data_IF_558314690848
#
_entry.id   IF_558314690848
#
_cell.length_a   1.000
_cell.length_b   1.000
_cell.length_c   1.000
_cell.angle_alpha   90.00
_cell.angle_beta   90.00
_cell.angle_gamma   90.00
#
_symmetry.space_group_name_H-M   'P 1'
#
loop_
_entity.id
_entity.type
_entity.pdbx_description
1 polymer ?
#
# COMPACT_ATOMS: atom_id res chain seq x y z
N UNK A 1 64.02 30.07 -15.75
CA UNK A 1 63.21 28.50 -15.86
C UNK A 1 62.36 28.27 -14.75
N UNK A 2 60.85 28.93 -15.16
CA UNK A 2 60.17 29.33 -13.78
C UNK A 2 59.30 28.02 -13.35
N UNK A 3 59.47 27.72 -12.04
CA UNK A 3 58.81 26.64 -11.61
C UNK A 3 57.45 26.67 -11.03
N UNK A 4 56.63 26.48 -12.07
CA UNK A 4 55.10 27.00 -11.35
C UNK A 4 55.01 26.18 -10.38
N UNK A 5 54.95 27.01 -9.40
CA UNK A 5 54.07 25.99 -7.94
C UNK A 5 52.97 26.03 -8.16
N UNK A 6 52.38 24.65 -8.20
CA UNK A 6 50.61 23.98 -8.31
C UNK A 6 50.50 24.16 -7.14
N UNK A 7 49.56 25.11 -6.65
CA UNK A 7 48.11 25.50 -5.63
C UNK A 7 47.35 23.90 -5.84
N UNK A 8 47.70 23.40 -4.71
CA UNK A 8 46.93 22.15 -4.76
C UNK A 8 46.05 22.35 -3.56
N UNK A 9 44.57 22.82 -4.20
CA UNK A 9 43.36 23.26 -3.69
C UNK A 9 42.81 22.30 -2.92
N UNK A 10 42.29 22.75 -1.67
CA UNK A 10 41.85 21.87 -0.69
C UNK A 10 40.47 21.12 -1.10
N UNK A 11 41.16 19.93 -1.36
CA UNK A 11 40.01 18.76 -1.52
C UNK A 11 39.25 18.43 -0.65
N UNK A 12 38.32 19.52 0.33
CA UNK A 12 36.98 19.66 0.96
C UNK A 12 36.50 18.05 1.54
N UNK A 13 37.15 17.67 2.49
CA UNK A 13 36.98 16.35 3.00
C UNK A 13 36.04 15.24 2.37
N UNK A 14 37.02 14.60 1.30
CA UNK A 14 36.86 13.61 1.59
C UNK A 14 37.12 12.64 2.76
N UNK A 15 36.35 11.94 3.45
CA UNK A 15 36.28 11.21 4.29
C UNK A 15 37.01 10.07 3.73
N UNK A 16 38.53 9.83 4.76
CA UNK A 16 39.10 8.70 4.21
C UNK A 16 39.26 7.61 5.14
N UNK A 17 38.71 6.41 4.55
CA UNK A 17 38.79 5.22 5.89
C UNK A 17 39.76 4.85 5.71
N UNK A 18 40.97 4.62 5.86
CA UNK A 18 42.25 4.05 6.49
C UNK A 18 41.78 3.02 6.75
N UNK A 19 42.11 1.68 6.34
CA UNK A 19 41.64 0.81 7.27
C UNK A 19 43.21 0.02 7.14
N UNK A 20 44.01 -0.35 8.18
CA UNK A 20 45.43 -0.71 8.14
C UNK A 20 45.35 -2.69 7.76
N UNK A 21 45.67 -3.26 6.66
CA UNK A 21 45.69 -4.15 6.28
C UNK A 21 46.72 -4.69 5.17
N UNK A 22 47.09 -6.43 5.69
CA UNK A 22 48.22 -6.40 4.83
C UNK A 22 47.32 -6.92 3.54
N UNK A 23 47.98 -7.59 2.43
CA UNK A 23 48.28 -7.96 1.19
C UNK A 23 46.50 -8.97 1.49
N UNK A 24 47.24 -10.24 2.05
CA UNK A 24 45.98 -11.39 2.20
C UNK A 24 44.44 -11.01 2.46
N UNK A 25 44.54 -10.02 3.70
CA UNK A 25 44.06 -9.18 4.36
C UNK A 25 43.02 -8.59 3.55
N UNK A 26 43.35 -7.81 2.68
CA UNK A 26 43.17 -6.65 1.57
C UNK A 26 42.16 -7.83 0.36
N UNK A 27 43.07 -8.76 -0.14
CA UNK A 27 42.29 -9.98 -0.73
C UNK A 27 40.95 -10.22 -0.39
N UNK A 28 40.98 -10.74 1.33
CA UNK A 28 40.16 -11.16 2.12
C UNK A 28 38.94 -10.25 1.92
N UNK A 29 39.02 -8.79 2.02
CA UNK A 29 37.91 -7.61 1.79
C UNK A 29 37.64 -7.60 0.49
N UNK A 30 38.42 -7.64 0.09
CA UNK A 30 37.86 -7.38 -1.48
C UNK A 30 37.31 -8.17 -1.42
N UNK A 31 37.04 -9.75 -1.62
CA UNK A 31 36.40 -10.90 -1.52
C UNK A 31 35.10 -10.57 -0.92
N UNK A 32 34.95 -10.35 0.68
CA UNK A 32 34.02 -10.08 1.08
C UNK A 32 32.86 -8.78 0.62
N UNK A 33 33.46 -8.10 0.05
CA UNK A 33 32.92 -6.86 -0.72
C UNK A 33 32.41 -7.55 -2.07
N UNK A 34 33.20 -8.71 -2.24
CA UNK A 34 32.45 -8.97 -3.54
C UNK A 34 31.61 -10.75 -3.28
N UNK A 35 31.19 -10.74 -2.28
CA UNK A 35 30.50 -12.00 -2.08
C UNK A 35 29.20 -11.58 -2.44
N UNK A 36 28.54 -13.09 -2.06
CA UNK A 36 27.02 -12.96 -2.78
C UNK A 36 25.72 -12.64 -1.77
N UNK A 37 25.74 -11.47 -1.30
CA UNK A 37 25.02 -11.55 -0.18
C UNK A 37 23.79 -11.99 -0.76
N UNK A 38 22.85 -12.87 0.80
CA UNK A 38 21.85 -12.89 0.64
C UNK A 38 20.82 -12.12 0.77
N UNK A 39 19.76 -12.26 0.38
CA UNK A 39 19.05 -11.06 0.73
C UNK A 39 17.40 -11.47 1.23
N UNK A 40 16.56 -10.92 2.02
CA UNK A 40 15.38 -11.08 2.43
C UNK A 40 15.07 -9.93 2.41
N UNK A 41 13.65 -9.72 2.00
CA UNK A 41 12.67 -8.85 1.19
C UNK A 41 11.20 -9.49 1.82
N UNK A 42 10.91 -8.32 2.25
CA UNK A 42 9.29 -8.22 2.76
C UNK A 42 8.54 -7.12 2.13
N UNK A 43 7.05 -7.10 2.29
CA UNK A 43 6.14 -6.33 1.66
C UNK A 43 5.10 -6.49 2.77
N UNK A 44 4.73 -4.64 3.45
CA UNK A 44 4.17 -5.16 4.51
C UNK A 44 2.69 -4.42 3.86
N UNK A 45 1.80 -4.95 3.22
CA UNK A 45 0.51 -4.35 2.74
C UNK A 45 -0.40 -3.50 3.75
N UNK A 46 -0.76 -2.13 3.32
CA UNK A 46 -0.98 -1.43 3.97
C UNK A 46 -1.12 0.09 4.19
N UNK A 47 -2.12 0.99 4.68
CA UNK A 47 -2.01 2.16 4.07
C UNK A 47 -1.69 2.62 5.33
N UNK A 48 -0.68 4.02 4.96
CA UNK A 48 0.34 4.55 5.90
C UNK A 48 0.05 5.94 5.83
N UNK A 49 0.57 6.29 7.24
CA UNK A 49 1.68 8.08 7.28
C UNK A 49 2.46 8.45 7.93
N UNK A 50 3.62 8.65 6.87
CA UNK A 50 4.92 8.71 7.68
C UNK A 50 5.12 10.44 7.21
N UNK A 51 5.62 10.69 7.68
CA UNK A 51 6.69 12.08 8.43
C UNK A 51 8.25 12.01 8.56
N UNK A 52 8.54 13.25 8.14
CA UNK A 52 10.31 12.68 8.64
C UNK A 52 10.81 12.77 10.17
N UNK A 53 9.75 12.91 11.40
CA UNK A 53 10.44 12.78 12.20
C UNK A 53 10.06 11.10 12.19
N UNK A 54 9.23 10.02 11.96
CA UNK A 54 9.30 8.60 11.55
C UNK A 54 9.95 8.17 11.15
N UNK A 55 10.58 8.83 9.56
CA UNK A 55 11.78 8.53 9.10
C UNK A 55 13.39 7.97 10.09
N UNK A 56 13.45 9.89 11.16
CA UNK A 56 14.63 9.49 11.55
C UNK A 56 14.56 8.79 13.08
N UNK A 57 13.31 8.30 13.34
CA UNK A 57 13.24 7.45 14.54
C UNK A 57 13.47 5.50 13.94
N UNK A 58 13.04 6.08 12.38
CA UNK A 58 13.97 4.13 11.97
C UNK A 58 15.28 4.39 12.20
N UNK A 59 15.90 5.24 11.25
CA UNK A 59 17.25 5.50 11.04
C UNK A 59 17.59 5.69 12.66
N UNK A 60 17.08 6.10 13.56
CA UNK A 60 17.86 5.60 15.03
C UNK A 60 17.85 4.46 15.89
N UNK A 61 16.42 4.13 15.62
CA UNK A 61 16.19 2.34 15.55
C UNK A 61 17.13 1.40 15.33
N UNK A 62 17.18 1.60 13.68
CA UNK A 62 18.22 0.55 13.17
C UNK A 62 19.26 0.93 13.59
N UNK A 63 20.20 2.09 13.68
CA UNK A 63 21.59 2.21 13.89
C UNK A 63 21.57 1.75 15.34
N UNK A 64 21.08 1.70 15.96
CA UNK A 64 21.00 1.97 17.33
C UNK A 64 20.90 0.06 18.02
N UNK A 65 20.77 -0.88 17.25
CA UNK A 65 20.32 -2.17 16.68
C UNK A 65 21.64 -2.48 16.33
N UNK A 66 22.39 -2.00 15.79
CA UNK A 66 23.13 -2.82 14.70
C UNK A 66 24.75 -2.46 15.53
N UNK A 67 24.58 -1.27 16.50
CA UNK A 67 25.81 -1.25 16.89
C UNK A 67 25.76 -1.68 18.31
N UNK A 68 24.48 -2.11 18.94
CA UNK A 68 24.77 -3.34 19.93
C UNK A 68 24.44 -4.45 19.69
N UNK A 69 24.76 -4.47 18.45
CA UNK A 69 25.25 -6.40 18.14
C UNK A 69 26.57 -6.56 18.20
N UNK A 70 27.14 -6.14 17.14
CA UNK A 70 28.59 -5.92 16.62
C UNK A 70 29.07 -4.93 16.39
N UNK A 71 30.45 -4.50 16.19
CA UNK A 71 31.35 -3.91 15.77
C UNK A 71 31.43 -3.33 14.53
N UNK A 72 30.95 -1.84 14.27
CA UNK A 72 29.68 -1.64 12.56
C UNK A 72 30.62 -0.06 12.67
N UNK A 73 30.17 -0.18 11.70
CA UNK A 73 30.52 1.49 10.79
C UNK A 73 29.48 1.74 9.71
N UNK A 74 28.74 2.62 9.61
CA UNK A 74 28.06 3.40 8.43
C UNK A 74 28.57 3.92 7.79
N UNK A 75 28.76 3.09 6.35
CA UNK A 75 29.45 3.49 5.30
C UNK A 75 28.55 4.69 4.88
N UNK A 76 27.42 4.53 4.53
CA UNK A 76 26.59 5.59 3.88
C UNK A 76 24.86 5.40 4.04
N UNK A 77 24.22 6.74 4.46
CA UNK A 77 22.94 6.84 4.42
C UNK A 77 22.52 7.09 3.51
N UNK A 78 21.20 7.00 2.60
CA UNK A 78 20.70 7.77 1.15
C UNK A 78 19.22 7.79 1.45
N UNK A 79 18.95 8.89 1.71
CA UNK A 79 17.41 9.10 1.58
C UNK A 79 17.05 9.83 -0.10
N UNK A 80 15.76 8.66 -1.12
CA UNK A 80 15.67 9.28 -2.26
C UNK A 80 14.38 9.38 -2.12
N UNK A 81 14.14 10.90 -2.64
CA UNK A 81 12.60 11.34 -2.57
C UNK A 81 11.98 11.69 -3.75
N UNK A 82 10.45 10.76 -4.49
CA UNK A 82 10.07 10.69 -5.69
C UNK A 82 9.20 11.88 -5.49
N UNK A 83 8.74 12.85 -6.20
CA UNK A 83 7.68 13.84 -6.54
C UNK A 83 7.05 13.46 -7.70
N UNK A 84 5.58 14.01 -7.47
CA UNK A 84 3.99 13.66 -8.38
C UNK A 84 4.55 14.55 -9.73
N UNK A 85 5.46 15.40 -10.30
CA UNK A 85 6.40 15.66 -11.15
C UNK A 85 7.51 14.78 -11.64
N UNK A 86 7.91 13.57 -11.58
CA UNK A 86 9.16 12.98 -12.05
C UNK A 86 10.12 13.23 -11.32
N UNK A 87 10.46 14.15 -10.75
CA UNK A 87 11.54 14.99 -10.02
C UNK A 87 11.65 13.89 -8.94
N UNK A 88 13.24 13.68 -8.21
CA UNK A 88 13.82 13.30 -7.32
C UNK A 88 15.07 13.64 -6.77
N UNK A 89 14.72 13.95 -5.52
CA UNK A 89 15.88 14.70 -4.45
C UNK A 89 16.57 14.04 -3.59
N UNK A 90 17.88 13.51 -4.23
CA UNK A 90 18.51 12.37 -3.55
C UNK A 90 19.48 12.68 -2.06
N UNK A 91 19.46 12.82 -0.88
CA UNK A 91 20.02 13.26 0.09
C UNK A 91 21.11 12.31 0.32
N UNK A 92 22.40 12.56 0.18
CA UNK A 92 23.51 11.81 0.53
C UNK A 92 23.53 11.95 2.20
N UNK A 93 23.57 11.23 3.14
CA UNK A 93 23.87 11.47 4.64
C UNK A 93 22.71 11.87 5.57
N UNK A 94 22.89 11.34 6.74
CA UNK A 94 21.59 11.49 7.56
C UNK A 94 21.76 13.15 7.88
N UNK A 95 22.68 13.87 8.23
CA UNK A 95 22.17 15.17 8.65
C UNK A 95 22.04 16.28 7.63
N UNK A 96 21.42 15.67 6.34
CA UNK A 96 21.00 15.96 5.02
C UNK A 96 19.60 16.19 5.17
N UNK A 97 18.74 14.85 5.54
CA UNK A 97 17.92 14.47 5.94
C UNK A 97 17.20 15.05 6.95
N UNK A 98 18.11 15.53 8.54
CA UNK A 98 17.35 16.40 9.27
C UNK A 98 17.27 17.91 9.09
N UNK A 99 18.54 17.73 8.06
CA UNK A 99 18.17 19.85 7.89
C UNK A 99 17.13 19.81 6.73
N UNK A 100 16.81 18.71 6.08
CA UNK A 100 15.78 18.83 4.72
C UNK A 100 14.84 19.66 5.11
N UNK A 101 14.18 20.72 4.18
CA UNK A 101 13.01 21.36 3.97
C UNK A 101 12.59 21.89 2.82
N UNK A 102 12.07 20.77 1.84
CA UNK A 102 11.61 21.20 0.47
C UNK A 102 10.05 22.54 0.58
N UNK A 103 10.62 23.46 -0.18
CA UNK A 103 10.19 24.79 -0.53
C UNK A 103 8.85 24.69 -1.60
N UNK A 104 9.31 23.83 -2.80
CA UNK A 104 8.82 23.99 -3.92
C UNK A 104 7.18 22.93 -3.72
N UNK A 105 6.08 23.45 -4.40
CA UNK A 105 4.59 22.87 -4.18
C UNK A 105 4.99 21.59 -4.57
N UNK A 106 5.67 20.53 -4.25
CA UNK A 106 6.19 19.25 -4.56
C UNK A 106 4.86 18.24 -3.77
N UNK A 107 4.69 17.09 -4.55
CA UNK A 107 4.03 15.88 -3.08
C UNK A 107 4.44 14.91 -3.15
N UNK A 108 5.03 14.34 -2.66
CA UNK A 108 5.50 13.35 -2.40
C UNK A 108 5.46 11.97 -2.46
N UNK A 109 5.23 11.36 -3.50
CA UNK A 109 4.78 10.00 -3.71
C UNK A 109 5.52 8.48 -3.10
N UNK A 110 6.71 9.05 -3.36
CA UNK A 110 7.83 7.66 -2.77
C UNK A 110 9.05 8.30 -2.00
N UNK A 111 9.34 7.20 -1.24
CA UNK A 111 11.09 7.93 -0.21
C UNK A 111 11.64 6.09 -0.28
N UNK A 112 12.72 6.15 -0.40
CA UNK A 112 13.53 5.13 -0.74
C UNK A 112 14.51 5.44 0.41
N UNK A 113 15.12 4.63 1.30
CA UNK A 113 16.19 4.69 2.37
C UNK A 113 17.26 3.38 1.73
N UNK A 114 18.51 3.97 2.08
CA UNK A 114 19.27 2.59 1.61
C UNK A 114 20.61 3.04 3.06
N UNK A 115 20.48 1.83 3.90
CA UNK A 115 22.08 2.02 4.45
C UNK A 115 22.85 0.89 4.40
N UNK A 116 23.79 1.48 4.10
CA UNK A 116 24.79 -0.36 4.17
C UNK A 116 25.97 0.72 5.29
N UNK A 117 26.40 -0.31 5.53
CA UNK A 117 27.09 -0.89 6.64
C UNK A 117 28.34 -1.82 6.47
N UNK A 118 29.32 -1.70 7.18
CA UNK A 118 30.39 -2.66 7.35
C UNK A 118 30.49 -3.18 9.03
N UNK A 119 30.02 -4.38 8.71
CA UNK A 119 29.81 -5.25 9.89
C UNK A 119 30.52 -5.93 10.30
N UNK A 120 31.74 -6.09 11.37
CA UNK A 120 32.60 -7.48 12.07
C UNK A 120 31.56 -8.30 12.80
N UNK A 121 31.54 -9.64 12.37
CA UNK A 121 30.48 -10.15 13.08
C UNK A 121 32.23 -10.94 13.67
N UNK A 122 31.86 -11.68 15.34
CA UNK A 122 32.51 -12.54 16.11
C UNK A 122 33.35 -13.18 15.84
N UNK A 123 32.28 -14.49 15.01
CA UNK A 123 33.49 -15.33 14.14
C UNK A 123 34.39 -14.74 13.14
N UNK A 124 34.02 -13.48 12.45
CA UNK A 124 35.02 -13.49 11.65
C UNK A 124 36.16 -12.37 11.80
N UNK A 125 37.27 -11.99 11.31
CA UNK A 125 38.30 -11.27 11.83
C UNK A 125 38.04 -9.71 10.83
N UNK A 126 37.10 -9.95 9.72
CA UNK A 126 37.04 -8.81 8.27
C UNK A 126 35.74 -8.31 8.79
N UNK A 127 35.45 -7.04 8.26
CA UNK A 127 34.62 -6.66 7.79
C UNK A 127 33.45 -6.98 6.72
N UNK A 128 32.16 -7.12 6.31
CA UNK A 128 31.59 -7.94 5.43
C UNK A 128 30.52 -6.44 5.39
N UNK A 129 30.26 -6.21 4.31
CA UNK A 129 29.44 -5.31 3.79
C UNK A 129 27.52 -6.00 3.87
N UNK A 130 26.70 -5.08 4.62
CA UNK A 130 25.33 -5.15 4.91
C UNK A 130 24.72 -4.00 4.28
N UNK A 131 23.72 -4.36 3.94
CA UNK A 131 22.47 -2.96 3.02
C UNK A 131 21.24 -3.65 3.51
N UNK A 132 20.34 -2.51 4.03
CA UNK A 132 18.90 -2.27 4.27
C UNK A 132 18.69 -1.13 3.36
N UNK A 133 17.57 -1.49 2.60
CA UNK A 133 16.51 -0.85 2.30
C UNK A 133 15.09 -0.54 2.57
N UNK A 134 14.75 0.39 2.88
CA UNK A 134 13.35 0.67 2.89
C UNK A 134 12.21 1.37 1.80
N UNK A 135 11.36 1.44 1.35
CA UNK A 135 10.69 2.19 0.37
C UNK A 135 9.34 1.76 1.23
N UNK A 136 8.76 3.52 0.79
CA UNK A 136 7.46 4.01 1.34
C UNK A 136 6.91 4.28 0.31
N UNK A 137 5.85 3.41 -0.47
CA UNK A 137 4.77 3.69 -1.88
C UNK A 137 3.54 3.90 -1.66
N UNK A 138 3.01 5.20 -1.82
CA UNK A 138 1.70 6.23 -1.63
C UNK A 138 0.61 6.02 -2.77
N UNK A 139 0.99 5.86 -4.28
CA UNK A 139 0.42 5.65 -5.37
C UNK A 139 0.87 4.91 -5.91
N UNK A 140 -0.13 4.49 -7.30
CA UNK A 140 0.03 3.30 -8.01
C UNK A 140 0.29 4.26 -9.33
N UNK A 141 0.26 5.42 -10.00
CA UNK A 141 0.70 6.02 -10.76
C UNK A 141 2.11 6.67 -11.10
N UNK A 142 2.63 5.48 -11.67
CA UNK A 142 4.14 5.50 -12.41
C UNK A 142 4.74 3.97 -12.08
N UNK A 143 5.66 4.19 -13.37
CA UNK A 143 7.46 3.24 -13.16
C UNK A 143 7.54 3.63 -11.97
N UNK A 144 7.74 2.85 -10.94
CA UNK A 144 7.89 3.04 -9.77
C UNK A 144 9.07 2.45 -9.60
N UNK A 145 10.99 3.02 -9.51
CA UNK A 145 12.11 1.83 -9.12
C UNK A 145 11.41 0.99 -8.00
N UNK A 146 11.62 -0.24 -8.61
CA UNK A 146 11.48 -1.28 -8.03
C UNK A 146 13.39 -1.76 -7.25
N UNK A 147 13.51 -2.39 -5.75
CA UNK A 147 14.65 -3.01 -5.55
C UNK A 147 14.99 -3.77 -6.85
N UNK A 148 14.68 -4.56 -7.57
CA UNK A 148 15.00 -5.70 -8.04
C UNK A 148 14.36 -4.89 -9.70
N UNK A 149 14.45 -4.86 -10.50
CA UNK A 149 14.71 -4.76 -11.92
C UNK A 149 13.85 -5.94 -12.82
N UNK A 150 14.77 -6.73 -12.11
CA UNK A 150 14.36 -8.32 -13.10
C UNK A 150 12.67 -8.69 -12.37
N UNK A 151 11.98 -8.11 -11.46
CA UNK A 151 10.72 -8.66 -10.76
C UNK A 151 9.32 -7.51 -10.87
N UNK A 152 9.31 -7.51 -11.93
CA UNK A 152 7.79 -6.59 -12.52
C UNK A 152 6.73 -6.58 -11.43
N UNK A 153 7.21 -6.77 -10.55
CA UNK A 153 5.78 -6.59 -9.08
C UNK A 153 5.06 -5.24 -9.38
N UNK A 154 4.24 -5.31 -10.45
CA UNK A 154 3.35 -4.11 -10.36
C UNK A 154 2.74 -3.65 -8.80
N UNK A 155 3.21 -3.31 -7.85
CA UNK A 155 2.63 -2.79 -6.89
C UNK A 155 1.81 -2.45 -7.09
N UNK A 156 0.41 -2.38 -7.10
CA UNK A 156 -1.06 -2.70 -7.01
C UNK A 156 -1.82 -1.86 -6.11
N UNK A 157 -1.17 -1.41 -5.01
CA UNK A 157 -1.03 -1.21 -3.60
C UNK A 157 -0.53 -0.38 -3.11
N UNK A 158 -0.39 0.82 -2.31
CA UNK A 158 0.20 1.41 -1.60
C UNK A 158 0.68 0.82 -0.21
N UNK A 159 2.01 0.73 -0.03
CA UNK A 159 2.98 -0.32 1.06
C UNK A 159 4.26 0.00 1.37
N UNK A 160 4.73 -0.48 2.26
CA UNK A 160 5.92 -0.49 3.02
C UNK A 160 6.54 -1.66 2.69
N UNK A 161 7.63 -1.65 1.66
CA UNK A 161 8.67 -2.92 1.64
C UNK A 161 10.44 -2.35 1.76
N UNK A 162 10.57 -3.80 1.99
CA UNK A 162 12.15 -3.65 2.90
C UNK A 162 12.56 -4.79 2.10
N UNK A 163 14.36 -4.67 1.91
CA UNK A 163 15.37 -5.68 1.53
C UNK A 163 16.22 -5.46 2.26
N UNK A 164 16.74 -6.84 3.06
CA UNK A 164 18.29 -6.65 3.73
C UNK A 164 19.24 -7.30 2.95
N UNK A 165 20.05 -6.87 2.31
CA UNK A 165 21.25 -8.05 1.61
C UNK A 165 21.78 -8.05 2.85
N UNK A 166 22.12 -9.45 2.69
CA UNK A 166 23.60 -9.77 4.20
C UNK A 166 24.12 -11.05 3.60
N UNK A 167 25.13 -11.07 4.45
CA UNK A 167 26.22 -12.34 4.69
C UNK A 167 26.37 -13.39 5.72
N UNK A 168 25.58 -12.97 6.68
CA UNK A 168 25.91 -13.67 8.10
C UNK A 168 23.58 -13.78 8.70
N UNK A 169 23.05 -15.15 8.28
CA UNK A 169 21.76 -15.47 8.45
C UNK A 169 21.09 -14.87 9.65
N UNK A 170 21.70 -14.86 10.72
CA UNK A 170 21.18 -14.75 12.02
C UNK A 170 21.10 -13.30 12.45
N UNK A 171 21.92 -12.43 11.66
CA UNK A 171 21.96 -11.02 11.27
C UNK A 171 20.78 -10.80 10.80
N UNK A 172 20.59 -11.41 9.70
CA UNK A 172 19.94 -10.88 8.85
C UNK A 172 17.94 -10.91 9.24
N UNK A 173 18.09 -12.33 10.06
CA UNK A 173 16.71 -12.58 10.73
C UNK A 173 16.24 -11.81 11.26
N UNK A 174 17.04 -11.07 12.17
CA UNK A 174 17.20 -10.38 13.25
C UNK A 174 16.62 -8.80 13.00
N UNK A 175 17.81 -8.29 12.17
CA UNK A 175 17.44 -7.46 11.57
C UNK A 175 15.73 -6.63 10.65
N UNK A 176 15.02 -8.59 10.50
CA UNK A 176 13.75 -8.30 9.44
C UNK A 176 12.72 -8.62 10.41
N UNK A 177 13.01 -9.14 12.03
CA UNK A 177 11.99 -8.91 12.74
C UNK A 177 11.96 -7.60 13.30
N UNK A 178 12.83 -6.87 13.86
CA UNK A 178 13.00 -5.35 14.07
C UNK A 178 12.07 -4.61 13.20
N UNK A 179 12.54 -5.16 12.06
CA UNK A 179 11.96 -4.08 10.77
C UNK A 179 10.76 -4.20 11.05
N UNK A 180 10.34 -5.41 10.64
CA UNK A 180 8.72 -5.89 10.70
C UNK A 180 7.73 -4.84 11.88
N UNK A 181 8.11 -5.67 13.05
CA UNK A 181 7.99 -4.70 14.43
C UNK A 181 7.63 -3.40 14.03
N UNK A 182 8.83 -2.82 13.57
CA UNK A 182 8.55 -1.14 14.12
C UNK A 182 7.42 -0.51 12.93
N UNK A 183 7.95 -1.28 11.38
CA UNK A 183 6.69 -0.49 10.31
C UNK A 183 5.37 -0.88 10.52
N UNK A 184 5.59 -2.34 10.93
CA UNK A 184 4.12 -2.23 11.22
C UNK A 184 3.22 -1.63 12.16
N UNK A 185 4.06 -0.55 13.12
CA UNK A 185 3.62 0.25 13.93
C UNK A 185 2.88 1.68 12.98
N UNK A 186 3.93 1.86 12.30
CA UNK A 186 3.45 2.91 10.91
C UNK A 186 2.05 2.66 10.13
N UNK A 187 1.81 1.33 9.95
CA UNK A 187 0.48 1.08 9.08
C UNK A 187 -0.41 1.55 10.21
N UNK A 188 -1.83 1.64 9.87
CA UNK A 188 -2.87 2.39 10.24
C UNK A 188 -3.56 0.83 10.10
N UNK A 189 -4.14 0.57 11.30
CA UNK A 189 -5.12 0.06 11.33
C UNK A 189 -6.50 0.30 10.55
N UNK A 190 -6.94 -0.24 9.76
CA UNK A 190 -8.17 -0.45 9.12
C UNK A 190 -9.18 -1.03 9.54
N UNK A 191 -10.27 -0.18 9.52
CA UNK A 191 -11.87 -0.96 9.96
C UNK A 191 -11.50 -2.39 9.83
N UNK A 192 -11.72 -3.76 10.65
CA UNK A 192 -11.97 -4.49 10.17
C UNK A 192 -13.09 -5.32 9.33
N UNK A 193 -13.65 -4.14 9.60
CA UNK A 193 -15.33 -4.47 9.09
C UNK A 193 -14.85 -4.33 7.10
N UNK A 194 -14.03 -3.19 7.00
CA UNK A 194 -14.05 -2.37 5.55
C UNK A 194 -12.97 -3.33 5.09
N UNK A 195 -11.97 -4.16 5.88
CA UNK A 195 -11.44 -4.95 5.22
C UNK A 195 -11.76 -6.18 4.74
N UNK A 196 -12.47 -6.95 5.43
CA UNK A 196 -13.62 -7.95 5.48
C UNK A 196 -14.15 -7.78 3.97
N UNK A 197 -14.93 -6.50 3.61
CA UNK A 197 -15.24 -6.60 2.86
C UNK A 197 -14.14 -6.60 0.78
N UNK A 198 -13.13 -5.76 1.64
CA UNK A 198 -12.11 -5.40 0.25
C UNK A 198 -11.24 -6.71 0.40
N UNK A 199 -11.26 -7.71 1.43
CA UNK A 199 -10.48 -8.92 1.12
C UNK A 199 -11.55 -10.17 0.65
N UNK A 200 -12.78 -9.68 0.30
CA UNK A 200 -13.54 -10.88 0.14
C UNK A 200 -14.66 -10.10 -0.43
N UNK A 201 -14.76 -9.20 -1.10
CA UNK A 201 -15.51 -8.91 -2.02
C UNK A 201 -16.31 -10.05 -3.11
N UNK A 202 -15.79 -10.38 -3.78
CA UNK A 202 -16.66 -11.95 -4.37
C UNK A 202 -17.58 -12.63 -3.60
N UNK A 203 -17.25 -13.27 -2.52
CA UNK A 203 -17.84 -14.15 -1.29
C UNK A 203 -18.89 -13.22 -0.68
N UNK A 204 -18.78 -11.54 -0.39
CA UNK A 204 -19.66 -10.89 -0.05
C UNK A 204 -20.68 -10.02 -1.05
N UNK A 205 -20.22 -10.31 -2.56
CA UNK A 205 -21.28 -10.28 -3.46
C UNK A 205 -22.14 -11.61 -3.53
N UNK A 206 -21.40 -12.68 -3.40
CA UNK A 206 -22.35 -13.80 -3.72
C UNK A 206 -23.37 -14.01 -3.12
N UNK A 207 -22.95 -13.76 -1.57
CA UNK A 207 -23.83 -13.78 -0.14
C UNK A 207 -24.79 -12.77 -0.32
N UNK A 208 -24.88 -11.54 -0.68
CA UNK A 208 -25.83 -10.47 -1.18
C UNK A 208 -26.60 -10.92 -2.38
N UNK A 209 -26.04 -11.44 -3.49
CA UNK A 209 -26.61 -11.78 -4.18
C UNK A 209 -27.77 -13.55 -4.03
N UNK A 210 -27.04 -14.28 -3.01
CA UNK A 210 -27.96 -15.25 -2.68
C UNK A 210 -28.94 -14.54 -1.71
N UNK A 211 -28.74 -13.75 -0.52
CA UNK A 211 -30.27 -13.47 0.01
C UNK A 211 -30.69 -12.71 -0.62
N UNK A 212 -30.34 -11.63 -1.85
CA UNK A 212 -31.52 -11.46 -2.60
C UNK A 212 -32.69 -12.26 -3.79
N UNK A 213 -31.75 -13.26 -3.84
CA UNK A 213 -32.75 -14.59 -4.82
C UNK A 213 -33.19 -15.31 -3.81
N UNK A 214 -32.85 -15.58 -2.36
CA UNK A 214 -34.01 -16.17 -1.29
C UNK A 214 -35.20 -15.33 -1.20
N UNK A 215 -34.89 -13.88 -0.88
CA UNK A 215 -36.31 -13.11 -0.55
C UNK A 215 -37.02 -13.11 -1.69
N UNK A 216 -36.53 -12.97 -3.10
CA UNK A 216 -37.49 -12.70 -3.59
C UNK A 216 -38.15 -14.26 -4.53
N UNK A 217 -37.68 -15.38 -4.16
CA UNK A 217 -38.39 -16.73 -4.07
C UNK A 217 -39.10 -16.84 -3.04
N UNK A 218 -39.07 -16.72 -1.91
CA UNK A 218 -40.24 -16.67 -0.66
C UNK A 218 -41.37 -15.30 -1.10
N UNK A 219 -40.87 -14.36 -1.47
CA UNK A 219 -42.23 -13.30 -2.30
C UNK A 219 -43.00 -13.94 -2.77
N UNK A 220 -42.45 -14.02 -3.99
CA UNK A 220 -42.62 -15.57 -5.07
C UNK A 220 -43.77 -16.52 -4.88
N UNK A 221 -43.54 -17.08 -3.85
CA UNK A 221 -43.83 -18.12 -3.22
C UNK A 221 -45.34 -17.72 -2.08
N UNK A 222 -45.23 -16.77 -1.24
CA UNK A 222 -46.31 -16.53 -0.46
C UNK A 222 -47.41 -16.13 -1.23
N UNK A 223 -46.99 -15.04 -2.84
CA UNK A 223 -48.10 -14.77 -3.83
C UNK A 223 -48.84 -15.61 -4.35
N UNK A 224 -47.66 -16.82 -5.15
CA UNK A 224 -48.33 -17.43 -5.37
C UNK A 224 -49.73 -18.86 -4.79
N UNK A 225 -49.12 -18.52 -3.69
CA UNK A 225 -50.38 -19.35 -2.24
C UNK A 225 -50.86 -18.24 -1.96
N UNK A 226 -50.96 -16.97 -1.98
CA UNK A 226 -52.27 -16.27 -1.73
C UNK A 226 -53.42 -16.35 -3.11
N UNK A 227 -53.02 -16.21 -4.05
CA UNK A 227 -53.81 -16.56 -5.51
C UNK A 227 -54.32 -17.68 -6.03
N UNK A 228 -53.44 -18.76 -5.39
CA UNK A 228 -54.17 -20.41 -5.30
C UNK A 228 -55.37 -20.44 -4.13
N UNK A 229 -55.31 -19.49 -3.11
CA UNK A 229 -55.94 -19.53 -2.28
C UNK A 229 -57.61 -18.80 -2.63
N UNK A 230 -57.01 -17.63 -3.28
CA UNK A 230 -58.26 -17.26 -3.59
C UNK A 230 -59.07 -17.53 -4.68
N UNK A 231 -59.13 -18.94 -5.61
CA UNK A 231 -59.40 -19.87 -5.93
C UNK A 231 -60.35 -18.97 -7.42
N UNK A 232 -59.81 -18.23 -7.91
CA UNK A 232 -60.73 -17.59 -9.29
C UNK A 232 -59.44 -17.77 -10.43
N UNK A 233 -58.63 -18.67 -10.58
CA UNK A 233 -57.86 -18.46 -12.07
C UNK A 233 -57.33 -19.69 -12.29
N UNK A 234 -57.64 -20.91 -11.77
CA UNK A 234 -56.49 -22.23 -11.67
C UNK A 234 -56.50 -22.05 -13.62
N UNK A 235 -57.82 -22.18 -14.11
CA UNK A 235 -57.92 -22.59 -15.67
C UNK A 235 -57.34 -21.66 -17.19
N UNK A 236 -56.99 -20.38 -16.62
CA UNK A 236 -56.96 -19.51 -17.64
C UNK A 236 -55.59 -19.80 -17.97
N UNK A 237 -54.86 -20.00 -19.05
CA UNK A 237 -53.38 -20.23 -19.48
C UNK A 237 -52.40 -18.92 -20.00
N UNK A 238 -53.15 -17.49 -19.55
CA UNK A 238 -52.74 -16.51 -19.92
C UNK A 238 -52.47 -15.82 -18.77
N UNK A 239 -53.20 -16.43 -17.87
CA UNK A 239 -52.78 -16.02 -15.67
C UNK A 239 -51.28 -16.67 -16.02
N UNK A 240 -50.79 -18.02 -15.84
CA UNK A 240 -50.08 -18.46 -16.03
C UNK A 240 -48.65 -18.18 -16.65
N UNK A 241 -48.75 -18.03 -17.98
CA UNK A 241 -48.12 -17.15 -19.06
C UNK A 241 -47.29 -15.28 -18.09
N UNK A 242 -48.53 -15.00 -18.03
CA UNK A 242 -48.31 -13.70 -17.02
C UNK A 242 -47.14 -13.70 -15.77
N UNK A 243 -47.83 -14.92 -14.78
CA UNK A 243 -47.65 -14.76 -13.65
C UNK A 243 -46.21 -15.77 -14.03
N UNK A 244 -45.67 -16.39 -14.37
CA UNK A 244 -44.26 -16.94 -14.86
C UNK A 244 -43.21 -16.33 -15.15
N UNK A 245 -43.78 -15.14 -16.50
CA UNK A 245 -43.03 -14.32 -17.13
C UNK A 245 -42.55 -13.15 -16.43
N UNK A 246 -43.57 -12.50 -14.83
CA UNK A 246 -42.96 -11.92 -13.97
C UNK A 246 -41.91 -12.12 -13.13
N UNK A 247 -41.79 -13.66 -12.47
CA UNK A 247 -40.69 -14.54 -12.15
C UNK A 247 -39.46 -14.26 -13.11
N UNK A 248 -39.60 -14.18 -14.40
CA UNK A 248 -38.21 -14.35 -15.36
C UNK A 248 -37.70 -13.23 -15.60
N UNK A 249 -38.79 -11.46 -15.38
CA UNK A 249 -38.30 -10.51 -15.32
C UNK A 249 -38.02 -10.18 -13.76
N UNK A 250 -38.27 -10.44 -12.96
CA UNK A 250 -37.71 -10.54 -11.83
C UNK A 250 -36.09 -11.08 -11.16
N UNK A 251 -36.22 -12.33 -11.68
CA UNK A 251 -34.47 -13.03 -11.86
C UNK A 251 -33.53 -12.23 -12.53
N UNK A 252 -34.18 -11.78 -13.95
CA UNK A 252 -33.44 -10.94 -14.70
C UNK A 252 -32.66 -9.51 -13.82
N UNK A 253 -34.14 -9.09 -13.45
CA UNK A 253 -33.93 -7.85 -12.69
C UNK A 253 -32.58 -8.07 -11.10
N UNK A 254 -32.82 -8.61 -10.32
CA UNK A 254 -31.63 -9.36 -9.60
C UNK A 254 -30.56 -9.48 -10.68
N UNK A 255 -30.23 -10.72 -10.98
CA UNK A 255 -28.78 -10.66 -11.94
C UNK A 255 -28.28 -9.15 -12.76
N UNK A 256 -29.07 -8.45 -12.86
CA UNK A 256 -28.61 -6.56 -13.30
C UNK A 256 -28.26 -6.68 -11.92
N UNK A 257 -29.37 -5.84 -11.05
CA UNK A 257 -28.66 -6.05 -9.70
C UNK A 257 -27.58 -6.49 -8.79
N UNK A 258 -27.23 -7.55 -9.03
CA UNK A 258 -25.88 -8.47 -9.07
C UNK A 258 -24.64 -7.71 -9.34
N UNK A 259 -24.92 -7.58 -10.84
CA UNK A 259 -23.51 -7.29 -11.83
C UNK A 259 -23.30 -5.57 -11.46
N UNK A 260 -24.13 -4.97 -11.26
CA UNK A 260 -24.03 -2.83 -10.63
C UNK A 260 -23.16 -3.70 -9.17
N UNK A 261 -23.31 -4.45 -8.01
CA UNK A 261 -23.31 -4.44 -7.08
C UNK A 261 -21.77 -5.11 -6.76
N UNK A 262 -21.29 -5.76 -8.13
CA UNK A 262 -20.09 -6.44 -8.39
C UNK A 262 -19.14 -5.29 -8.82
N UNK A 263 -19.28 -4.13 -9.86
CA UNK A 263 -18.85 -3.03 -10.36
C UNK A 263 -18.58 -2.45 -8.79
N UNK A 264 -19.41 -1.82 -8.16
CA UNK A 264 -19.48 -1.17 -7.23
C UNK A 264 -18.57 -1.30 -6.05
N UNK A 265 -18.39 -2.72 -5.65
CA UNK A 265 -17.77 -3.09 -4.86
C UNK A 265 -16.27 -3.81 -5.56
N UNK A 266 -15.95 -3.66 -6.93
CA UNK A 266 -15.02 -3.63 -7.03
C UNK A 266 -14.17 -1.87 -7.41
N UNK A 267 -15.16 -1.38 -7.80
CA UNK A 267 -14.45 0.00 -7.43
C UNK A 267 -13.95 0.54 -6.20
N UNK A 268 -15.28 0.05 -5.08
CA UNK A 268 -14.42 0.12 -3.31
C UNK A 268 -13.04 -0.29 -3.15
N UNK A 269 -12.93 -1.44 -4.29
CA UNK A 269 -11.05 -2.36 -3.16
C UNK A 269 -10.33 -1.15 -3.98
N UNK A 270 -10.84 -0.52 -4.98
CA UNK A 270 -9.80 0.65 -6.00
C UNK A 270 -9.89 2.26 -4.32
N UNK A 271 -10.82 1.65 -3.30
CA UNK A 271 -10.72 3.17 -2.38
C UNK A 271 -10.17 2.47 -1.36
N UNK A 272 -9.06 1.87 -1.24
CA UNK A 272 -8.42 1.81 -0.16
C UNK A 272 -7.94 3.17 0.42
N UNK A 273 -7.96 3.53 2.09
CA UNK A 273 -7.10 4.67 2.76
C UNK A 273 -6.10 4.76 1.45
N UNK A 274 -6.25 6.75 1.53
CA UNK A 274 -4.57 7.19 0.52
C UNK A 274 -3.64 7.09 2.09
N UNK A 275 -3.12 6.16 1.51
CA UNK A 275 -1.16 6.81 2.31
C UNK A 275 -0.47 8.14 1.57
N UNK A 276 -0.21 8.95 2.94
CA UNK A 276 0.89 9.90 2.65
C UNK A 276 2.26 9.91 2.98
N UNK A 277 3.11 10.42 2.33
CA UNK A 277 4.38 10.90 2.79
C UNK A 277 4.32 12.45 2.59
N UNK A 278 4.83 12.55 4.09
CA UNK A 278 4.52 14.35 4.55
C UNK A 278 5.81 15.05 4.82
N UNK A 279 6.84 14.87 3.56
CA UNK A 279 8.09 15.48 3.72
C UNK A 279 7.74 17.36 3.02
N UNK A 280 6.90 17.28 2.58
CA UNK A 280 6.22 19.38 1.94
C UNK A 280 5.20 19.55 2.50
N UNK A 281 5.19 20.77 2.35
CA UNK A 281 3.57 21.31 3.09
C UNK A 281 2.70 21.00 2.33
N UNK A 282 3.14 20.99 0.70
CA UNK A 282 2.07 20.49 -0.32
C UNK A 282 1.58 19.14 -0.22
N UNK A 283 2.50 18.41 0.49
CA UNK A 283 1.84 17.18 0.73
C UNK A 283 1.43 16.85 1.78
N UNK A 284 0.88 17.78 2.45
CA UNK A 284 -0.08 17.69 3.86
C UNK A 284 -1.13 18.68 3.25
N UNK A 285 -1.30 19.67 2.29
CA UNK A 285 -2.64 20.14 1.49
C UNK A 285 -3.10 18.88 0.73
N UNK A 286 -2.20 18.16 0.22
CA UNK A 286 -2.73 16.89 -0.66
C UNK A 286 -3.44 15.91 0.34
N UNK A 287 -2.96 15.52 1.61
CA UNK A 287 -3.54 14.90 2.65
C UNK A 287 -5.02 15.63 2.78
N UNK A 288 -4.90 16.56 3.20
CA UNK A 288 -6.09 17.16 3.85
C UNK A 288 -7.23 17.21 2.75
N UNK A 289 -6.90 17.33 1.15
CA UNK A 289 -7.58 17.02 0.12
C UNK A 289 -8.12 15.49 -0.29
N UNK A 290 -7.42 14.76 -0.57
CA UNK A 290 -7.41 13.38 -0.73
C UNK A 290 -8.34 12.86 0.11
N UNK A 291 -8.52 13.15 1.80
CA UNK A 291 -8.77 12.74 3.14
C UNK A 291 -10.66 13.05 2.97
N UNK A 292 -10.64 14.48 2.04
CA UNK A 292 -12.00 14.97 2.12
C UNK A 292 -12.53 14.46 1.08
N UNK A 293 -11.70 14.30 -0.37
CA UNK A 293 -12.31 13.38 -1.19
C UNK A 293 -12.96 12.13 -1.21
N UNK A 294 -12.13 11.52 -0.59
CA UNK A 294 -12.38 10.45 0.08
C UNK A 294 -13.69 9.93 0.91
N UNK A 295 -13.94 11.23 1.95
CA UNK A 295 -15.19 11.23 2.62
C UNK A 295 -16.36 11.39 1.91
N UNK A 296 -16.28 12.14 0.86
CA UNK A 296 -16.99 13.26 -0.42
C UNK A 296 -17.85 11.73 -0.96
N UNK A 297 -16.80 11.22 -1.61
CA UNK A 297 -17.06 9.79 -2.51
C UNK A 297 -17.81 8.92 -1.80
N UNK A 298 -17.42 8.73 -0.51
CA UNK A 298 -18.05 7.82 0.41
C UNK A 298 -19.66 8.16 0.41
N UNK A 299 -20.07 9.08 1.07
CA UNK A 299 -20.83 10.12 1.20
C UNK A 299 -22.12 10.21 0.23
N UNK A 300 -21.10 10.14 -1.03
CA UNK A 300 -22.10 10.64 -2.48
C UNK A 300 -22.71 9.12 -2.32
N UNK A 301 -21.61 8.23 -2.30
CA UNK A 301 -22.24 6.78 -2.28
C UNK A 301 -23.28 6.06 -1.42
N UNK A 302 -23.49 6.53 -0.31
CA UNK A 302 -24.52 5.91 0.44
C UNK A 302 -25.79 7.29 0.23
N UNK A 303 -25.81 8.26 -0.52
CA UNK A 303 -26.62 9.27 -0.49
C UNK A 303 -27.28 8.56 -1.88
N UNK A 304 -26.71 8.01 -2.84
CA UNK A 304 -26.89 7.38 -3.95
C UNK A 304 -27.68 6.18 -3.63
N UNK A 305 -27.25 4.87 -2.44
CA UNK A 305 -27.86 3.83 -2.63
C UNK A 305 -29.52 4.15 -1.53
N UNK A 306 -29.36 5.08 -0.67
CA UNK A 306 -30.56 5.62 0.28
C UNK A 306 -31.57 5.93 -0.93
N UNK A 307 -31.05 7.28 -2.25
CA UNK A 307 -32.27 7.54 -2.69
C UNK A 307 -32.74 6.54 -4.09
N UNK A 308 -31.94 5.61 -4.09
CA UNK A 308 -32.65 4.65 -5.02
C UNK A 308 -33.46 3.54 -4.01
N UNK A 309 -33.08 3.17 -2.83
CA UNK A 309 -33.63 2.73 -2.20
C UNK A 309 -35.61 3.74 -1.62
N UNK A 310 -35.31 4.65 -1.82
CA UNK A 310 -36.65 5.63 -1.41
C UNK A 310 -37.40 5.48 -2.63
N UNK A 311 -36.69 5.78 -3.91
CA UNK A 311 -37.09 6.21 -5.03
C UNK A 311 -37.77 4.96 -5.59
N UNK A 312 -37.49 3.57 -5.19
CA UNK A 312 -38.47 2.33 -5.28
C UNK A 312 -39.23 2.22 -4.13
N UNK A 313 -39.41 2.56 -3.11
CA UNK A 313 -40.52 2.39 -2.35
C UNK A 313 -41.83 3.49 -2.73
N UNK A 314 -41.35 5.01 -2.98
CA UNK A 314 -41.97 5.79 -3.48
C UNK A 314 -42.99 5.90 -5.21
N UNK A 315 -41.88 4.78 -5.64
CA UNK A 315 -42.46 4.37 -7.19
C UNK A 315 -43.58 3.08 -6.82
N UNK A 316 -43.05 2.27 -6.00
CA UNK A 316 -44.45 1.46 -5.68
C UNK A 316 -45.86 2.02 -5.22
N UNK A 317 -45.95 2.98 -4.21
CA UNK A 317 -46.29 3.48 -3.61
C UNK A 317 -47.78 4.65 -4.94
N UNK A 318 -46.73 5.15 -5.63
CA UNK A 318 -47.27 5.91 -6.63
C UNK A 318 -47.94 4.99 -7.72
N UNK A 319 -47.75 3.70 -8.08
CA UNK A 319 -48.12 3.04 -8.55
C UNK A 319 -49.49 2.51 -8.36
N UNK A 320 -49.41 2.17 -6.80
CA UNK A 320 -50.58 1.46 -6.16
C UNK A 320 -51.84 2.83 -6.21
N UNK A 321 -51.31 3.90 -5.79
CA UNK A 321 -52.34 4.82 -6.12
C UNK A 321 -53.02 5.50 -7.64
N UNK A 322 -52.31 5.05 -8.48
CA UNK A 322 -52.91 5.31 -10.02
C UNK A 322 -53.65 3.80 -10.21
N UNK A 323 -53.35 2.64 -9.90
CA UNK A 323 -54.24 2.06 -10.12
C UNK A 323 -55.70 1.20 -9.38
N UNK A 324 -55.27 2.18 -8.12
CA UNK A 324 -56.34 2.06 -6.99
C UNK A 324 -57.51 3.15 -7.58
#
# INVERSE_FOLDING_TARGET
MNEKKVEIQNIETAGQVALPFNDEQFKDFIVSLLGKPQTISKYLRGTFEINKDNIITLFEVINQRIYQQNDSKLIQFRASIYYNDNTTVTLNGFEHLVHFNEKLPLVSRAVHLTWQYLVKFRDKDTFEKQEISVSFITDNNGPMPSFDDDVNHRFYDSGISFRISHTARTWGSDIEAMLTKNLQTLIQKENKFLDFFKFNNERVGHLISAFLISTTLIISLLNTNQIIKNGNYSDNPIFWIHHYGNYIFLFLGIYFLQKITLIILEEFEFYGAPSFIILTPESEKNKIKKQNSYKRKLGKYLLAVISSLILGVAGNFLYTYLTA
#
